data_IF_044817911776
#
_entry.id   IF_044817911776
#
_cell.length_a   1.000
_cell.length_b   1.000
_cell.length_c   1.000
_cell.angle_alpha   90.00
_cell.angle_beta   90.00
_cell.angle_gamma   90.00
#
_symmetry.space_group_name_H-M   'P 1'
#
loop_
_entity.id
_entity.type
_entity.pdbx_description
1 polymer ?
#
# COMPACT_ATOMS: atom_id res chain seq x y z
N UNK A 1 18.17 14.86 3.74
CA UNK A 1 16.98 13.68 3.42
C UNK A 1 17.91 12.35 3.52
N UNK A 2 18.02 12.01 4.98
CA UNK A 2 18.36 10.76 4.77
C UNK A 2 17.14 9.52 5.19
N UNK A 3 16.53 10.34 5.36
CA UNK A 3 15.47 8.93 6.26
C UNK A 3 15.02 7.93 5.58
N UNK A 4 15.46 7.54 4.61
CA UNK A 4 15.37 6.08 3.43
C UNK A 4 16.73 5.57 3.33
N UNK A 5 17.29 6.52 3.49
CA UNK A 5 18.94 6.08 3.27
C UNK A 5 19.88 5.21 3.65
N UNK A 6 20.40 4.53 3.94
CA UNK A 6 22.01 4.23 4.51
C UNK A 6 20.83 2.87 5.70
N UNK A 7 19.78 2.22 5.56
CA UNK A 7 19.16 1.89 6.68
C UNK A 7 19.46 0.22 6.52
N UNK A 8 19.90 -0.55 7.38
CA UNK A 8 20.34 -1.53 7.52
C UNK A 8 19.41 -2.66 8.62
N UNK A 9 19.12 -3.74 8.72
CA UNK A 9 18.27 -4.62 9.72
C UNK A 9 19.06 -5.91 9.47
N UNK A 10 18.35 -6.83 10.93
CA UNK A 10 18.80 -8.22 11.15
C UNK A 10 17.85 -8.97 11.48
N UNK A 11 17.59 -10.25 11.30
CA UNK A 11 16.72 -10.87 10.97
C UNK A 11 17.35 -11.67 12.47
N UNK A 12 16.57 -11.92 13.57
CA UNK A 12 16.64 -12.98 14.79
C UNK A 12 15.26 -13.92 14.56
N UNK A 13 15.94 -15.39 14.78
CA UNK A 13 14.65 -16.40 14.24
C UNK A 13 15.31 -17.20 15.78
N UNK A 14 14.81 -17.24 16.84
CA UNK A 14 14.79 -18.08 18.45
C UNK A 14 16.50 -17.57 18.45
N UNK A 15 17.58 -18.14 18.56
CA UNK A 15 18.74 -17.51 18.91
C UNK A 15 19.34 -17.01 17.85
N UNK A 16 19.42 -17.37 16.80
CA UNK A 16 20.21 -16.92 15.39
C UNK A 16 19.66 -15.24 15.06
N UNK A 17 20.84 -14.76 15.22
CA UNK A 17 20.62 -13.41 14.62
C UNK A 17 21.60 -13.59 13.30
N UNK A 18 21.11 -12.63 12.37
CA UNK A 18 21.05 -12.77 11.17
C UNK A 18 22.68 -11.78 10.84
N UNK A 19 23.88 -11.81 9.58
CA UNK A 19 25.01 -10.78 9.75
C UNK A 19 23.25 -9.39 9.28
N UNK A 20 23.97 -8.00 9.57
CA UNK A 20 23.45 -6.96 8.94
C UNK A 20 23.36 -7.02 7.53
N UNK A 21 22.11 -6.39 7.45
CA UNK A 21 21.62 -6.47 5.56
C UNK A 21 21.20 -4.94 5.47
N UNK A 22 21.40 -4.44 4.12
CA UNK A 22 21.28 -3.39 4.04
C UNK A 22 19.59 -3.27 3.43
N UNK A 23 18.88 -2.49 3.91
CA UNK A 23 17.33 -2.30 3.51
C UNK A 23 17.67 -1.46 2.20
N UNK A 24 16.86 -1.80 1.12
CA UNK A 24 16.78 -0.95 -0.43
C UNK A 24 15.34 -0.31 -0.72
N UNK A 25 14.13 -0.97 0.85
CA UNK A 25 12.67 -0.71 0.32
C UNK A 25 12.35 -0.56 1.47
N UNK A 26 10.92 0.19 1.71
CA UNK A 26 10.56 0.50 2.73
C UNK A 26 10.81 1.88 3.07
N UNK A 27 9.87 1.78 4.64
CA UNK A 27 10.39 3.44 5.09
C UNK A 27 10.37 2.53 6.77
N UNK A 28 10.87 3.90 7.57
CA UNK A 28 10.96 3.40 9.08
C UNK A 28 9.84 3.04 9.59
N UNK A 29 9.78 1.81 10.25
CA UNK A 29 7.63 1.56 11.14
C UNK A 29 8.11 2.46 12.28
N UNK A 30 6.57 2.77 12.85
CA UNK A 30 6.39 3.63 13.65
C UNK A 30 6.95 5.28 13.36
N UNK A 31 7.13 5.51 12.59
CA UNK A 31 7.25 7.14 12.03
C UNK A 31 5.87 7.58 11.92
N UNK A 32 5.09 8.65 12.00
CA UNK A 32 4.33 9.57 11.18
C UNK A 32 4.82 9.89 9.57
N UNK A 33 6.07 10.02 9.44
CA UNK A 33 6.32 10.57 8.31
C UNK A 33 6.56 9.01 7.28
N UNK A 34 6.53 8.14 7.89
CA UNK A 34 6.04 7.04 7.17
C UNK A 34 4.49 6.93 6.10
N UNK A 35 3.87 6.83 7.39
CA UNK A 35 2.45 6.93 7.20
C UNK A 35 2.09 7.78 5.45
N UNK A 36 2.82 9.24 6.25
CA UNK A 36 2.59 10.04 4.96
C UNK A 36 3.17 9.68 3.41
N UNK A 37 4.61 8.97 3.78
CA UNK A 37 5.40 8.64 2.18
C UNK A 37 4.40 7.88 1.85
N UNK A 38 3.33 6.96 2.14
CA UNK A 38 2.61 5.78 1.71
C UNK A 38 1.80 5.89 1.22
N UNK A 39 0.42 7.35 1.77
CA UNK A 39 -0.45 7.89 1.23
C UNK A 39 0.26 8.50 0.22
N UNK A 40 1.27 9.07 0.16
CA UNK A 40 1.74 10.08 -1.65
C UNK A 40 2.26 8.27 -2.31
N UNK A 41 3.03 7.72 -1.71
CA UNK A 41 3.50 6.53 -2.93
C UNK A 41 2.16 5.74 -3.26
N UNK A 42 1.24 5.41 -2.80
CA UNK A 42 -0.09 5.16 -3.18
C UNK A 42 -1.27 5.71 -3.88
N UNK A 43 -1.26 7.20 -3.52
CA UNK A 43 -1.89 8.33 -4.12
C UNK A 43 -2.50 8.20 -6.02
N UNK A 44 -1.69 7.11 -6.97
CA UNK A 44 -2.16 6.91 -8.00
C UNK A 44 -2.52 5.51 -8.50
N UNK A 45 -2.78 4.49 -6.97
CA UNK A 45 -2.96 3.15 -7.49
C UNK A 45 -4.30 3.13 -7.60
N UNK A 46 -5.21 4.17 -7.87
CA UNK A 46 -6.67 4.11 -8.49
C UNK A 46 -7.19 4.56 -9.64
N UNK A 47 -5.84 4.92 -10.51
CA UNK A 47 -5.70 5.89 -11.75
C UNK A 47 -6.75 4.32 -12.54
N UNK A 48 -7.58 4.55 -13.21
CA UNK A 48 -8.04 3.79 -14.67
C UNK A 48 -8.92 2.73 -14.09
N UNK A 49 -9.95 3.07 -12.58
CA UNK A 49 -10.89 2.32 -12.21
C UNK A 49 -12.04 3.00 -13.46
N UNK A 50 -12.41 1.98 -14.02
CA UNK A 50 -13.95 2.02 -14.70
C UNK A 50 -14.87 2.82 -14.29
N UNK A 51 -15.53 3.82 -15.39
CA UNK A 51 -16.24 4.46 -15.24
C UNK A 51 -17.97 3.84 -14.32
N UNK A 52 -18.43 4.41 -13.67
CA UNK A 52 -19.72 4.10 -12.10
C UNK A 52 -18.96 2.59 -11.40
N UNK A 53 -17.65 2.89 -11.86
CA UNK A 53 -17.30 2.20 -9.98
C UNK A 53 -16.50 3.44 -9.16
N UNK A 54 -17.15 3.34 -8.03
CA UNK A 54 -16.44 3.78 -6.83
C UNK A 54 -15.52 3.65 -6.48
N UNK A 55 -13.90 4.10 -5.51
CA UNK A 55 -13.08 3.62 -4.75
C UNK A 55 -13.11 4.48 -3.65
N UNK A 56 -12.62 4.01 -2.36
CA UNK A 56 -12.46 4.12 -1.00
C UNK A 56 -10.54 4.07 -0.66
N UNK A 57 -9.90 4.69 -0.22
CA UNK A 57 -8.30 4.23 0.52
C UNK A 57 -8.21 4.74 1.52
N UNK A 58 -7.83 3.71 3.01
CA UNK A 58 -7.12 3.58 3.98
C UNK A 58 -5.94 2.91 3.93
N UNK A 59 -4.77 3.86 4.28
CA UNK A 59 -3.78 2.97 3.98
C UNK A 59 -3.69 1.95 2.96
N UNK A 60 -3.34 0.87 3.82
CA UNK A 60 -3.25 -0.18 2.50
C UNK A 60 -4.49 -0.94 2.26
N UNK A 61 -5.49 -0.39 2.95
CA UNK A 61 -7.00 -1.00 2.59
C UNK A 61 -7.56 -0.15 1.61
N UNK A 62 -7.84 -1.08 0.44
CA UNK A 62 -8.62 -0.32 -0.69
C UNK A 62 -10.26 -0.75 -0.86
N UNK A 63 -10.86 0.10 -0.72
CA UNK A 63 -12.44 -0.48 -0.99
C UNK A 63 -13.09 0.02 -2.51
N UNK A 64 -13.60 -0.92 -3.53
CA UNK A 64 -14.04 -0.32 -4.98
C UNK A 64 -15.88 -0.80 -4.42
N UNK A 65 -16.89 -0.09 -5.25
CA UNK A 65 -17.79 -0.34 -5.08
C UNK A 65 -18.54 0.34 -6.31
N UNK A 66 -19.92 -0.11 -6.76
CA UNK A 66 -20.95 -0.03 -8.00
C UNK A 66 -22.59 0.31 -7.75
N UNK A 67 -23.26 0.99 -8.08
CA UNK A 67 -24.81 0.39 -8.47
C UNK A 67 -25.18 0.51 -9.42
N UNK A 68 -26.40 -0.73 -9.77
CA UNK A 68 -27.24 -0.80 -10.75
C UNK A 68 -28.06 -1.05 -10.31
N UNK A 69 -29.17 -1.11 -11.15
CA UNK A 69 -30.73 -1.36 -10.92
C UNK A 69 -30.04 -3.06 -11.49
N UNK A 70 -29.14 -3.46 -12.31
CA UNK A 70 -29.24 -5.27 -12.91
C UNK A 70 -27.91 -5.68 -12.49
N UNK A 71 -28.32 -6.79 -12.56
CA UNK A 71 -27.18 -7.89 -11.98
C UNK A 71 -26.19 -7.60 -12.72
N UNK A 72 -26.81 -7.61 -14.05
CA UNK A 72 -25.75 -7.79 -15.36
C UNK A 72 -24.65 -6.70 -15.46
N UNK A 73 -25.46 -5.08 -15.20
CA UNK A 73 -24.92 -4.52 -14.96
C UNK A 73 -23.48 -4.10 -14.14
N UNK A 74 -24.07 -5.06 -12.48
CA UNK A 74 -23.06 -4.74 -11.67
C UNK A 74 -21.85 -5.60 -11.83
N UNK A 75 -21.88 -6.74 -12.25
CA UNK A 75 -21.07 -7.89 -12.89
C UNK A 75 -19.51 -7.10 -13.96
N UNK A 76 -20.85 -6.24 -14.99
CA UNK A 76 -19.72 -5.97 -15.92
C UNK A 76 -19.02 -4.43 -15.77
N UNK A 77 -18.97 -4.28 -14.40
CA UNK A 77 -18.10 -3.15 -14.22
C UNK A 77 -17.46 -3.24 -12.54
N UNK A 78 -17.37 -4.42 -12.13
CA UNK A 78 -16.77 -5.07 -11.40
C UNK A 78 -15.96 -6.42 -11.28
N UNK A 79 -16.01 -6.87 -12.45
CA UNK A 79 -15.30 -8.29 -12.95
C UNK A 79 -14.49 -7.55 -14.34
#
# INVERSE_FOLDING_TARGET
>A
MSFLQNRVASIEIEHNLSKPFKLNSGTPQGSPLSSLLYIVYTADSMNGIPDHTEHGLFADDTALWTSSNTTTSLNSRLQ
#
